data_IF_118035242424
#
_entry.id   IF_118035242424
#
_cell.length_a   1.000
_cell.length_b   1.000
_cell.length_c   1.000
_cell.angle_alpha   90.00
_cell.angle_beta   90.00
_cell.angle_gamma   90.00
#
_symmetry.space_group_name_H-M   'P 1'
#
loop_
_entity.id
_entity.type
_entity.pdbx_description
1 polymer ?
#
# COMPACT_ATOMS: atom_id res chain seq x y z
N UNK A 1 -1.40 -61.14 3.46
CA UNK A 1 -2.21 -60.19 2.25
C UNK A 1 -2.77 -59.59 2.04
N UNK A 2 -1.93 -58.37 0.90
CA UNK A 2 -2.51 -56.99 0.87
C UNK A 2 -3.55 -57.09 -0.21
N UNK A 3 -4.85 -56.50 0.06
CA UNK A 3 -5.39 -56.84 -0.68
C UNK A 3 -5.59 -55.45 -1.55
N UNK A 4 -5.26 -55.41 -2.91
CA UNK A 4 -5.26 -54.72 -3.74
C UNK A 4 -6.76 -53.93 -3.81
N UNK A 5 -6.84 -52.96 -3.56
CA UNK A 5 -8.66 -52.57 -3.44
C UNK A 5 -8.30 -52.03 -5.29
N UNK A 6 -8.86 -52.49 -5.99
CA UNK A 6 -8.91 -51.43 -7.70
C UNK A 6 -9.75 -50.24 -7.25
N UNK A 7 -9.43 -49.29 -7.85
CA UNK A 7 -10.45 -48.32 -7.76
C UNK A 7 -11.50 -48.17 -8.65
N UNK A 8 -12.48 -47.67 -8.03
CA UNK A 8 -13.48 -47.63 -8.52
C UNK A 8 -13.80 -46.88 -10.05
N UNK A 9 -14.44 -47.03 -10.77
CA UNK A 9 -15.05 -46.24 -11.76
C UNK A 9 -15.12 -44.48 -11.52
N UNK A 10 -14.32 -43.76 -12.07
CA UNK A 10 -13.90 -42.46 -12.16
C UNK A 10 -13.16 -42.07 -13.06
N UNK A 11 -12.55 -40.79 -12.63
CA UNK A 11 -11.89 -39.71 -13.40
C UNK A 11 -10.70 -39.54 -12.41
N UNK A 12 -9.71 -39.67 -13.08
CA UNK A 12 -8.12 -39.87 -12.47
C UNK A 12 -7.20 -38.82 -13.14
N UNK A 13 -6.01 -39.05 -12.54
CA UNK A 13 -4.73 -38.16 -13.14
C UNK A 13 -4.38 -39.20 -14.04
N UNK A 14 -3.88 -38.70 -15.51
CA UNK A 14 -3.82 -39.49 -16.60
C UNK A 14 -2.11 -40.19 -16.14
N UNK A 15 -2.26 -41.35 -16.08
CA UNK A 15 -0.42 -42.41 -16.15
C UNK A 15 0.40 -41.77 -16.94
N UNK A 16 -0.19 -41.49 -18.13
CA UNK A 16 0.63 -41.12 -19.46
C UNK A 16 1.27 -40.01 -18.88
N UNK A 17 0.99 -39.21 -18.27
CA UNK A 17 1.71 -37.70 -17.65
C UNK A 17 0.60 -36.56 -18.59
N UNK A 18 -0.08 -36.63 -19.41
CA UNK A 18 -0.40 -35.38 -20.15
C UNK A 18 -1.39 -34.61 -19.60
N UNK A 19 -1.29 -34.55 -18.33
CA UNK A 19 -1.60 -33.47 -17.35
C UNK A 19 -3.10 -33.54 -16.94
N UNK A 20 -3.88 -34.24 -17.64
CA UNK A 20 -5.45 -34.32 -17.99
C UNK A 20 -6.17 -34.98 -16.86
N UNK A 21 -7.45 -35.61 -17.20
CA UNK A 21 -7.91 -36.65 -16.38
C UNK A 21 -8.20 -37.48 -17.13
N UNK A 22 -8.00 -38.85 -17.06
CA UNK A 22 -8.56 -40.05 -17.68
C UNK A 22 -10.01 -41.00 -16.99
N UNK A 23 -10.85 -41.08 -17.72
CA UNK A 23 -12.15 -42.44 -16.95
C UNK A 23 -10.89 -43.81 -17.33
N UNK A 24 -11.15 -44.35 -15.72
CA UNK A 24 -10.99 -45.14 -15.64
C UNK A 24 -12.46 -46.34 -15.26
N UNK A 25 -12.40 -46.69 -15.92
CA UNK A 25 -14.26 -47.90 -15.70
C UNK A 25 -14.41 -49.23 -14.78
N UNK A 26 -13.04 -49.02 -13.74
CA UNK A 26 -13.20 -50.33 -12.95
C UNK A 26 -12.26 -51.38 -13.32
N UNK A 27 -12.04 -51.64 -14.61
CA UNK A 27 -10.80 -52.67 -15.21
C UNK A 27 -9.78 -52.08 -15.91
N UNK A 28 -9.94 -50.94 -17.29
CA UNK A 28 -8.95 -50.31 -17.97
C UNK A 28 -9.03 -48.59 -18.03
N UNK A 29 -8.14 -48.60 -18.19
CA UNK A 29 -8.40 -47.18 -18.67
C UNK A 29 -8.76 -46.71 -19.75
N UNK A 30 -9.84 -45.64 -19.87
CA UNK A 30 -10.46 -45.57 -21.52
C UNK A 30 -9.70 -44.40 -22.19
N UNK A 31 -10.30 -43.77 -23.30
CA UNK A 31 -9.91 -43.19 -24.34
C UNK A 31 -10.08 -41.63 -23.73
N UNK A 32 -11.05 -41.45 -22.94
CA UNK A 32 -11.82 -40.45 -22.50
C UNK A 32 -10.66 -39.55 -21.28
N UNK A 33 -10.49 -38.41 -22.00
CA UNK A 33 -9.86 -37.37 -21.68
C UNK A 33 -10.60 -36.36 -21.21
N UNK A 34 -10.48 -35.49 -19.89
CA UNK A 34 -11.30 -34.15 -19.40
C UNK A 34 -9.88 -33.56 -19.29
N UNK A 35 -10.16 -32.21 -19.26
CA UNK A 35 -9.47 -31.39 -18.58
C UNK A 35 -9.31 -31.19 -17.04
N UNK A 36 -8.31 -31.53 -16.77
CA UNK A 36 -8.20 -31.19 -15.12
C UNK A 36 -8.25 -29.66 -14.78
N UNK A 37 -9.41 -29.94 -13.67
CA UNK A 37 -9.41 -28.21 -13.22
C UNK A 37 -8.15 -27.98 -12.70
N UNK A 38 -7.43 -26.99 -13.01
CA UNK A 38 -6.72 -26.28 -13.01
C UNK A 38 -7.32 -25.44 -11.77
N UNK A 39 -6.58 -25.74 -10.84
CA UNK A 39 -7.04 -24.98 -9.45
C UNK A 39 -6.63 -23.55 -9.91
N UNK A 40 -5.63 -23.25 -10.41
CA UNK A 40 -5.08 -21.50 -10.84
C UNK A 40 -5.26 -21.23 -12.18
N UNK A 41 -6.73 -21.24 -12.99
CA UNK A 41 -6.72 -20.60 -13.64
C UNK A 41 -7.48 -19.64 -13.46
N UNK A 42 -6.54 -17.95 -13.88
CA UNK A 42 -7.17 -16.87 -13.06
C UNK A 42 -8.40 -16.79 -13.85
N UNK A 43 -9.89 -16.42 -13.37
CA UNK A 43 -10.92 -15.67 -13.52
C UNK A 43 -10.75 -15.17 -14.82
N UNK A 44 -10.75 -15.18 -15.99
CA UNK A 44 -10.65 -13.96 -17.07
C UNK A 44 -11.44 -12.93 -16.87
N UNK A 45 -11.23 -11.89 -16.27
CA UNK A 45 -11.79 -10.58 -16.08
C UNK A 45 -12.58 -10.15 -17.66
N UNK A 46 -13.71 -9.57 -17.47
CA UNK A 46 -14.44 -8.78 -18.56
C UNK A 46 -13.70 -7.45 -19.28
N UNK A 47 -13.14 -7.77 -20.17
CA UNK A 47 -12.78 -6.14 -21.19
C UNK A 47 -13.75 -4.89 -20.62
N UNK A 48 -13.44 -4.21 -20.41
CA UNK A 48 -13.91 -2.77 -20.62
C UNK A 48 -14.44 -2.43 -21.80
N UNK A 49 -15.56 -1.53 -21.93
CA UNK A 49 -16.15 -1.07 -23.24
C UNK A 49 -15.11 -0.19 -23.73
N UNK A 50 -15.02 -0.06 -24.69
CA UNK A 50 -13.67 1.20 -25.19
C UNK A 50 -14.26 2.56 -24.94
N UNK A 51 -13.44 3.19 -24.75
CA UNK A 51 -13.82 5.05 -24.16
C UNK A 51 -14.22 5.05 -22.75
N UNK A 52 -14.76 3.79 -21.91
CA UNK A 52 -14.88 3.93 -20.58
C UNK A 52 -13.69 4.85 -19.88
N UNK A 53 -14.06 6.18 -18.81
CA UNK A 53 -13.09 6.93 -18.25
C UNK A 53 -12.83 5.97 -16.97
N UNK A 54 -11.25 5.70 -16.95
CA UNK A 54 -10.22 4.96 -16.16
C UNK A 54 -10.01 6.27 -15.26
N UNK A 55 -9.74 7.22 -15.32
CA UNK A 55 -9.47 8.19 -14.16
C UNK A 55 -10.62 8.98 -13.57
N UNK A 56 -10.76 8.88 -12.22
CA UNK A 56 -11.41 9.21 -11.19
C UNK A 56 -10.96 10.34 -10.45
N UNK A 57 -11.67 11.63 -10.16
CA UNK A 57 -11.01 12.48 -9.32
C UNK A 57 -10.47 11.49 -7.49
N UNK A 58 -11.10 10.86 -7.54
CA UNK A 58 -10.99 10.22 -5.86
C UNK A 58 -9.53 9.68 -6.38
N UNK A 59 -8.90 8.58 -7.35
CA UNK A 59 -7.79 8.55 -7.21
C UNK A 59 -6.80 9.35 -7.24
N UNK A 60 -7.00 10.46 -7.92
CA UNK A 60 -5.77 11.67 -7.29
C UNK A 60 -5.85 11.74 -6.60
N UNK A 61 -6.67 12.21 -5.62
CA UNK A 61 -6.76 12.52 -4.52
C UNK A 61 -6.17 11.76 -3.67
N UNK A 62 -6.46 10.38 -3.66
CA UNK A 62 -5.92 9.18 -2.90
C UNK A 62 -4.24 9.36 -3.28
N UNK A 63 -3.91 9.80 -4.60
CA UNK A 63 -2.64 9.76 -4.74
C UNK A 63 -1.52 11.11 -4.05
N UNK A 64 -2.17 11.86 -4.40
CA UNK A 64 -1.39 13.21 -3.71
C UNK A 64 -1.44 13.20 -2.48
N UNK A 65 -2.23 12.65 -1.89
CA UNK A 65 -2.50 12.54 -0.15
C UNK A 65 -1.31 12.78 0.67
N UNK A 66 -0.53 11.68 0.47
CA UNK A 66 0.52 11.69 1.05
C UNK A 66 1.61 12.90 1.45
N UNK A 67 1.53 13.48 0.12
CA UNK A 67 2.28 14.56 -0.29
C UNK A 67 1.67 16.20 1.02
N UNK A 68 0.27 16.03 1.19
CA UNK A 68 -0.24 16.71 2.17
C UNK A 68 0.09 16.68 3.46
N UNK A 69 0.35 15.13 4.04
CA UNK A 69 0.64 14.46 5.17
C UNK A 69 1.83 15.18 5.10
N UNK A 70 2.98 14.89 4.26
CA UNK A 70 4.32 15.46 4.40
C UNK A 70 4.56 16.99 4.96
N UNK A 71 3.61 17.95 4.13
CA UNK A 71 3.79 19.29 4.52
C UNK A 71 3.44 19.68 5.53
N UNK A 72 2.28 18.44 6.22
CA UNK A 72 2.08 18.91 7.73
C UNK A 72 3.16 18.48 8.92
N UNK A 73 4.46 18.30 8.40
CA UNK A 73 5.39 18.67 9.03
C UNK A 73 5.86 19.40 9.52
N UNK A 74 6.07 20.43 8.32
CA UNK A 74 6.65 21.82 8.45
C UNK A 74 5.47 22.35 9.30
N UNK A 75 4.61 21.98 9.47
CA UNK A 75 3.87 22.93 10.88
C UNK A 75 4.47 22.71 12.41
N UNK A 76 5.18 21.83 12.34
CA UNK A 76 5.93 21.26 13.54
C UNK A 76 7.44 21.52 13.72
N UNK A 77 8.07 22.65 14.13
CA UNK A 77 9.13 23.65 14.67
C UNK A 77 9.47 23.24 15.55
N UNK A 78 10.55 22.67 15.15
CA UNK A 78 11.31 21.79 16.68
C UNK A 78 12.13 22.95 17.62
N UNK A 79 12.00 23.20 18.91
CA UNK A 79 12.45 23.51 19.69
C UNK A 79 12.76 23.22 20.90
N UNK A 80 13.81 22.35 20.60
CA UNK A 80 14.37 21.28 21.81
C UNK A 80 14.75 22.15 22.91
N UNK A 81 14.46 21.66 24.35
CA UNK A 81 15.02 22.46 25.36
C UNK A 81 15.26 21.41 26.72
N UNK A 82 16.82 21.60 26.40
CA UNK A 82 17.61 20.63 27.39
C UNK A 82 18.01 21.81 28.60
N UNK A 83 17.82 20.85 30.01
CA UNK A 83 18.60 21.13 31.27
C UNK A 83 19.98 21.07 31.04
N UNK A 84 20.92 21.75 31.44
CA UNK A 84 22.46 20.75 30.95
C UNK A 84 22.99 21.10 32.12
N UNK A 85 23.55 20.18 33.09
CA UNK A 85 24.40 20.32 34.51
C UNK A 85 25.50 21.33 34.44
N UNK A 86 25.62 21.77 35.47
CA UNK A 86 26.24 22.82 36.31
C UNK A 86 28.14 22.30 35.68
N UNK A 87 28.35 21.05 35.25
CA UNK A 87 29.85 20.75 34.95
C UNK A 87 29.51 20.21 33.69
N UNK A 88 28.75 20.37 32.72
CA UNK A 88 28.28 19.86 31.25
C UNK A 88 28.21 18.55 30.94
N UNK A 89 28.21 17.83 31.92
CA UNK A 89 28.46 16.57 31.89
C UNK A 89 27.19 15.46 31.27
N UNK A 90 26.12 16.45 31.51
CA UNK A 90 24.91 15.48 30.96
C UNK A 90 23.94 16.59 30.57
N UNK A 91 22.70 16.32 29.69
CA UNK A 91 21.89 16.91 29.45
C UNK A 91 20.73 16.30 29.23
N UNK A 92 19.36 16.77 30.33
CA UNK A 92 18.40 16.35 30.18
C UNK A 92 17.35 17.23 29.23
N UNK A 93 16.22 16.22 28.45
CA UNK A 93 15.72 16.57 27.56
C UNK A 93 14.17 17.30 28.84
N UNK A 94 14.09 17.97 28.52
CA UNK A 94 12.70 18.88 30.14
C UNK A 94 11.50 18.66 29.33
N UNK A 95 11.45 18.92 28.22
CA UNK A 95 9.86 18.52 27.44
C UNK A 95 10.31 17.95 26.15
N UNK A 96 9.42 16.73 26.55
CA UNK A 96 9.74 15.68 25.20
C UNK A 96 8.75 16.13 23.65
N UNK A 97 7.78 17.39 24.12
CA UNK A 97 7.06 17.78 22.96
C UNK A 97 7.63 18.46 22.22
N UNK A 98 8.22 19.52 23.13
CA UNK A 98 8.63 20.80 22.43
C UNK A 98 9.98 20.20 21.19
N UNK A 99 10.36 18.96 21.16
CA UNK A 99 11.43 18.68 19.97
C UNK A 99 10.32 18.31 19.02
N UNK A 100 9.04 18.31 19.03
CA UNK A 100 8.09 18.08 17.69
C UNK A 100 6.75 19.44 17.48
N UNK A 101 7.59 20.30 18.59
CA UNK A 101 6.88 21.65 17.87
C UNK A 101 5.89 22.02 19.00
N UNK A 102 5.93 21.53 20.41
CA UNK A 102 5.03 21.64 21.72
C UNK A 102 3.82 21.11 21.40
N UNK A 103 2.55 22.20 21.67
CA UNK A 103 1.27 21.79 20.98
C UNK A 103 0.66 21.89 20.14
N UNK A 104 1.29 22.48 19.31
CA UNK A 104 1.01 22.44 17.76
C UNK A 104 1.24 20.90 17.04
N UNK A 105 1.81 19.78 17.60
CA UNK A 105 1.87 18.42 17.34
C UNK A 105 0.60 18.23 17.66
N UNK A 106 -0.08 18.00 18.64
CA UNK A 106 -1.94 17.52 18.91
C UNK A 106 -2.71 17.60 17.81
N UNK A 107 -2.24 18.69 17.13
CA UNK A 107 -3.35 19.47 15.71
C UNK A 107 -3.16 19.07 14.59
N UNK A 108 -1.25 18.78 14.82
CA UNK A 108 -1.07 18.14 13.49
C UNK A 108 -1.33 16.70 13.65
N UNK A 109 -1.12 15.61 14.51
CA UNK A 109 -1.61 14.33 15.08
C UNK A 109 -3.34 14.24 14.25
N UNK A 110 -3.82 14.74 14.86
CA UNK A 110 -5.21 14.86 14.68
C UNK A 110 -5.55 15.32 13.32
N UNK A 111 -4.72 16.00 12.38
CA UNK A 111 -5.19 16.15 11.41
C UNK A 111 -4.71 15.49 10.36
N UNK A 112 -3.67 14.57 11.04
CA UNK A 112 -2.98 13.25 10.04
C UNK A 112 -3.57 12.02 10.04
N UNK A 113 -4.72 11.82 11.47
CA UNK A 113 -5.41 10.98 11.38
C UNK A 113 -6.79 11.21 10.33
N UNK A 114 -7.16 12.04 9.97
CA UNK A 114 -7.97 12.82 9.00
C UNK A 114 -7.68 12.62 7.98
N UNK A 115 -6.61 12.94 7.52
CA UNK A 115 -5.70 12.23 6.12
C UNK A 115 -5.82 10.77 6.06
N UNK A 116 -5.44 10.32 7.25
CA UNK A 116 -5.26 8.57 7.26
C UNK A 116 -7.20 8.16 6.84
N UNK A 117 -8.11 8.91 7.52
CA UNK A 117 -9.50 8.78 7.39
C UNK A 117 -9.67 9.10 6.13
N UNK A 118 -9.53 10.08 5.15
CA UNK A 118 -9.63 10.73 4.28
C UNK A 118 -9.12 9.39 2.88
N UNK A 119 -8.00 9.09 2.70
CA UNK A 119 -7.32 8.08 2.46
C UNK A 119 -8.46 6.99 2.00
N UNK A 120 -9.22 6.95 3.06
CA UNK A 120 -9.80 5.29 3.13
C UNK A 120 -11.07 5.50 2.30
N UNK A 121 -11.72 6.71 2.63
CA UNK A 121 -12.93 7.32 2.11
C UNK A 121 -12.92 7.72 0.85
N UNK A 122 -11.57 7.86 0.17
CA UNK A 122 -11.74 8.62 -1.41
C UNK A 122 -10.91 6.97 -2.24
N UNK A 123 -10.72 5.92 -1.69
CA UNK A 123 -10.29 5.03 -2.18
C UNK A 123 -11.43 3.97 -2.01
N UNK A 124 -12.61 4.19 -0.97
CA UNK A 124 -13.78 3.71 -1.07
C UNK A 124 -14.70 4.58 -2.07
N UNK A 125 -14.65 5.12 -2.70
CA UNK A 125 -15.17 6.26 -3.41
C UNK A 125 -14.93 5.69 -5.13
N UNK A 126 -13.40 5.82 -5.08
CA UNK A 126 -12.87 5.41 -6.34
C UNK A 126 -13.46 3.90 -6.71
N UNK A 127 -13.34 2.62 -5.47
CA UNK A 127 -14.11 1.54 -6.09
C UNK A 127 -15.24 1.46 -5.97
N UNK A 128 -16.37 2.30 -5.95
CA UNK A 128 -17.63 2.74 -6.13
C UNK A 128 -17.89 2.94 -7.09
N UNK A 129 -17.20 3.96 -8.18
CA UNK A 129 -17.38 4.62 -9.56
C UNK A 129 -16.32 3.58 -10.41
N UNK A 130 -15.80 2.91 -9.55
CA UNK A 130 -15.07 1.73 -10.97
C UNK A 130 -16.43 0.74 -11.16
N UNK A 131 -17.14 0.43 -9.97
CA UNK A 131 -18.24 -0.22 -10.09
C UNK A 131 -19.46 0.28 -10.75
N UNK A 132 -19.75 1.67 -10.41
CA UNK A 132 -20.27 2.30 -11.80
C UNK A 132 -20.67 2.37 -13.20
N UNK A 133 -19.12 2.50 -13.32
CA UNK A 133 -18.62 1.96 -14.62
C UNK A 133 -18.60 1.00 -15.19
N UNK A 134 -19.47 -0.36 -14.39
CA UNK A 134 -19.62 -1.73 -15.06
C UNK A 134 -18.01 -2.07 -15.08
N UNK A 135 -17.13 -2.30 -14.26
CA UNK A 135 -15.67 -2.64 -14.19
C UNK A 135 -16.46 -4.08 -13.00
N UNK A 136 -16.16 -5.00 -13.50
CA UNK A 136 -16.92 -6.42 -13.07
C UNK A 136 -15.11 -7.25 -12.03
N UNK A 137 -15.33 -6.53 -10.50
CA UNK A 137 -14.46 -6.76 -9.59
C UNK A 137 -13.03 -6.24 -9.65
N UNK A 138 -13.29 -4.90 -8.76
CA UNK A 138 -12.17 -3.80 -8.87
C UNK A 138 -11.27 -4.15 -8.14
N UNK A 139 -9.96 -3.63 -8.06
CA UNK A 139 -8.98 -4.29 -6.93
C UNK A 139 -10.18 -3.57 -5.45
N UNK A 140 -9.92 -4.46 -4.09
CA UNK A 140 -10.80 -3.91 -2.75
C UNK A 140 -10.01 -2.54 -2.65
N UNK A 141 -10.81 -1.65 -2.04
CA UNK A 141 -10.65 -0.38 -1.45
C UNK A 141 -9.84 -0.94 0.15
N UNK A 142 -10.26 -1.76 0.72
CA UNK A 142 -9.59 -2.12 1.79
C UNK A 142 -8.16 -2.05 2.28
N UNK A 143 -7.34 -2.30 1.14
CA UNK A 143 -5.89 -2.46 0.77
C UNK A 143 -5.24 -1.17 0.70
N UNK A 144 -6.14 0.29 1.22
CA UNK A 144 -5.87 1.21 1.08
C UNK A 144 -5.29 1.54 3.03
N UNK A 145 -5.49 0.56 3.77
CA UNK A 145 -5.01 0.34 5.01
C UNK A 145 -3.61 0.06 4.82
N UNK A 146 -2.87 -0.43 3.54
CA UNK A 146 -1.44 -0.27 3.82
C UNK A 146 -0.85 0.69 2.82
N UNK A 147 -1.78 2.28 2.61
CA UNK A 147 -0.83 3.04 2.08
C UNK A 147 -1.02 2.96 0.62
N UNK A 148 0.03 2.28 0.10
CA UNK A 148 0.47 2.83 -1.38
C UNK A 148 0.05 1.52 -2.30
N UNK A 149 -0.49 0.36 -1.47
CA UNK A 149 -0.75 -0.42 -1.86
C UNK A 149 -1.96 -0.60 -2.93
N UNK A 150 -3.11 0.34 -1.94
CA UNK A 150 -4.62 0.52 -3.02
C UNK A 150 -3.97 1.38 -4.31
N UNK A 151 -3.76 2.55 -4.76
CA UNK A 151 -3.31 2.73 -5.80
C UNK A 151 -2.36 2.27 -6.91
N UNK A 152 -1.50 1.33 -6.30
CA UNK A 152 -0.90 0.38 -7.23
C UNK A 152 -1.49 -0.64 -7.55
N UNK A 153 -2.42 -1.44 -6.85
CA UNK A 153 -3.14 -2.84 -6.83
C UNK A 153 -4.29 -2.21 -8.06
N UNK A 154 -5.03 -1.47 -7.71
CA UNK A 154 -6.24 -0.89 -8.93
C UNK A 154 -5.37 -0.35 -10.21
N UNK A 155 -4.36 0.71 -10.11
CA UNK A 155 -3.71 0.73 -11.67
C UNK A 155 -3.34 -0.88 -12.41
N UNK A 156 -2.99 -1.80 -11.25
CA UNK A 156 -2.53 -2.53 -12.55
C UNK A 156 -3.91 -3.44 -12.73
N UNK A 157 -4.69 -4.03 -11.97
CA UNK A 157 -6.26 -4.61 -12.13
C UNK A 157 -6.62 -3.68 -13.54
N UNK A 158 -6.85 -2.48 -13.57
CA UNK A 158 -7.57 -1.72 -14.76
C UNK A 158 -6.55 -2.15 -15.94
N UNK A 159 -5.13 -1.70 -15.82
CA UNK A 159 -4.48 -1.84 -17.03
C UNK A 159 -4.99 -3.05 -17.66
N UNK A 160 -5.24 -4.39 -16.86
CA UNK A 160 -5.19 -5.92 -17.61
C UNK A 160 -6.76 -5.77 -17.94
N UNK A 161 -8.01 -4.92 -17.81
CA UNK A 161 -9.31 -4.95 -18.85
C UNK A 161 -9.04 -3.86 -19.42
N UNK A 162 -7.97 -2.66 -19.52
CA UNK A 162 -8.34 -1.28 -20.40
C UNK A 162 -7.15 -1.61 -21.57
N UNK A 163 -6.78 -3.04 -22.23
CA UNK A 163 -5.95 -2.71 -23.12
C UNK A 163 -4.59 -2.06 -22.88
N UNK A 164 -4.25 -1.83 -21.39
CA UNK A 164 -2.54 -1.49 -21.16
C UNK A 164 -2.80 -0.07 -20.75
N UNK A 165 -4.00 0.63 -20.71
CA UNK A 165 -4.48 1.75 -20.04
C UNK A 165 -4.58 2.00 -18.95
N UNK A 166 -4.22 3.27 -18.00
CA UNK A 166 -4.52 3.30 -16.67
C UNK A 166 -3.32 2.74 -15.71
N UNK A 167 -2.36 3.37 -16.03
CA UNK A 167 -0.89 3.48 -15.06
C UNK A 167 -0.63 4.90 -14.72
N UNK A 168 -1.40 5.64 -15.23
CA UNK A 168 -0.77 7.27 -14.71
C UNK A 168 -1.36 7.52 -13.25
N UNK A 169 -2.21 6.96 -12.83
CA UNK A 169 -2.19 6.74 -10.85
C UNK A 169 -1.32 6.60 -10.36
N UNK A 170 -0.59 5.42 -10.57
CA UNK A 170 0.28 4.58 -10.17
C UNK A 170 1.79 5.51 -10.37
N UNK A 171 2.08 6.07 -11.41
CA UNK A 171 2.95 6.49 -11.65
C UNK A 171 3.01 8.25 -10.70
N UNK A 172 2.15 8.94 -10.76
CA UNK A 172 1.85 10.28 -9.49
C UNK A 172 1.95 9.43 -8.18
N UNK A 173 1.13 8.42 -7.70
CA UNK A 173 1.07 8.11 -6.45
C UNK A 173 2.91 7.80 -6.13
N UNK A 174 3.79 7.20 -7.06
CA UNK A 174 4.75 6.73 -6.79
C UNK A 174 5.55 8.64 -6.24
N UNK A 175 5.51 9.14 -7.33
CA UNK A 175 6.10 10.21 -7.72
C UNK A 175 5.88 11.32 -6.01
N UNK A 176 4.55 10.90 -5.57
CA UNK A 176 4.00 11.47 -4.53
C UNK A 176 4.84 11.06 -3.12
N UNK A 177 5.22 9.66 -3.14
CA UNK A 177 5.46 9.22 -1.88
C UNK A 177 6.83 9.29 -2.07
N UNK A 178 7.65 9.09 -3.00
CA UNK A 178 8.84 10.19 -3.16
C UNK A 178 9.31 11.24 -2.54
N UNK A 179 8.23 12.32 -3.13
CA UNK A 179 7.76 13.76 -2.39
C UNK A 179 7.84 13.83 -1.03
N UNK A 180 6.79 13.07 -0.38
CA UNK A 180 6.59 12.89 1.24
C UNK A 180 7.84 12.17 1.95
N UNK A 181 8.18 11.28 1.67
CA UNK A 181 10.04 11.04 1.64
C UNK A 181 10.62 12.08 1.76
N UNK A 182 10.89 12.78 0.78
CA UNK A 182 12.10 14.18 0.88
C UNK A 182 11.55 15.24 2.05
N UNK A 183 10.31 15.27 1.71
CA UNK A 183 10.09 16.46 2.70
C UNK A 183 10.28 15.64 4.31
N UNK A 184 9.60 14.35 4.34
CA UNK A 184 10.28 13.76 5.87
C UNK A 184 11.35 14.11 5.98
N UNK A 185 12.55 13.86 5.42
CA UNK A 185 13.94 13.90 5.34
C UNK A 185 14.75 15.60 5.31
N UNK A 186 13.74 16.03 4.83
CA UNK A 186 14.35 17.75 4.96
C UNK A 186 13.94 18.08 6.33
N UNK A 187 12.19 17.80 7.22
CA UNK A 187 12.32 17.73 8.06
C UNK A 187 13.15 17.15 9.30
N UNK A 188 13.28 16.23 9.17
CA UNK A 188 14.42 14.86 10.03
C UNK A 188 15.81 16.05 10.27
N UNK A 189 16.36 16.41 8.98
CA UNK A 189 17.65 17.41 9.08
C UNK A 189 17.50 18.69 10.25
N UNK A 190 16.43 19.40 9.60
CA UNK A 190 15.56 20.82 10.75
C UNK A 190 15.88 19.90 11.98
N UNK A 191 14.98 19.24 12.29
CA UNK A 191 15.03 18.50 13.74
C UNK A 191 16.59 18.51 14.17
N UNK A 192 17.66 17.67 13.82
CA UNK A 192 18.52 17.21 13.95
C UNK A 192 19.77 18.85 14.59
N UNK A 193 19.53 19.24 13.20
CA UNK A 193 19.98 20.62 13.27
C UNK A 193 19.87 21.57 14.43
N UNK A 194 18.63 21.92 14.82
CA UNK A 194 18.16 22.55 16.27
C UNK A 194 18.77 21.75 17.58
N UNK A 195 18.37 20.34 17.49
CA UNK A 195 19.07 19.53 18.56
C UNK A 195 20.60 19.75 18.48
N UNK A 196 21.16 19.65 17.59
CA UNK A 196 22.84 20.07 17.72
C UNK A 196 23.16 21.04 18.05
N UNK A 197 22.33 22.26 17.20
CA UNK A 197 22.79 23.44 17.39
C UNK A 197 22.30 23.87 18.65
N UNK A 198 21.56 23.69 19.52
CA UNK A 198 21.25 23.55 20.96
C UNK A 198 22.28 23.34 22.22
N UNK A 199 22.46 21.89 21.62
CA UNK A 199 23.68 21.86 22.50
C UNK A 199 25.16 22.13 22.02
N UNK A 200 25.64 22.42 21.14
CA UNK A 200 26.77 23.81 20.52
C UNK A 200 26.55 24.61 21.75
N UNK A 201 25.74 25.39 21.54
CA UNK A 201 25.37 26.92 22.32
C UNK A 201 25.65 26.48 23.68
N UNK A 202 25.37 25.34 24.35
CA UNK A 202 25.53 25.33 25.53
C UNK A 202 26.74 24.67 26.26
N UNK A 203 27.51 23.97 25.53
CA UNK A 203 28.67 23.81 25.58
C UNK A 203 29.43 24.85 26.41
N UNK A 204 30.29 24.24 27.34
CA UNK A 204 31.63 25.44 27.78
C UNK A 204 32.21 25.68 26.99
N UNK A 205 32.84 26.60 26.77
CA UNK A 205 34.11 27.53 25.88
C UNK A 205 35.53 26.78 26.68
N UNK A 206 36.04 25.50 25.92
CA UNK A 206 37.11 25.13 26.45
C UNK A 206 36.93 23.46 26.64
N UNK A 207 36.00 22.77 26.18
CA UNK A 207 36.44 21.82 25.99
C UNK A 207 36.69 21.17 24.63
#
# INVERSE_FOLDING_TARGET
MTDQTTPAAGWYPDPNGSGALRWWDGSRWSDQLAAAPTAYAPARRRPLAPGTPLYTVWIWLVAVLPVASGLLLFLLHPQPMFRFSADGSSAVLTDPFALVGGPIYFVVLGLSWVLAAAMIVFSWLDYRELLRRGMERPFHWAWSFLGIVYPIGRSVVVRGVAGGRGLAPLWVAIAAYVVSLVLSVVWSIILISEILGTVAQNLPAGA
#
